data_IF_090912234243
#
_entry.id   IF_090912234243
#
_cell.length_a   1.000
_cell.length_b   1.000
_cell.length_c   1.000
_cell.angle_alpha   90.00
_cell.angle_beta   90.00
_cell.angle_gamma   90.00
#
_symmetry.space_group_name_H-M   'P 1'
#
loop_
_entity.id
_entity.type
_entity.pdbx_description
1 polymer ?
#
# COMPACT_ATOMS: atom_id res chain seq x y z
N UNK A 1 -13.69 -26.51 12.32
CA UNK A 1 -14.53 -26.93 10.59
C UNK A 1 -14.45 -25.84 10.06
N UNK A 2 -15.79 -24.96 10.94
CA UNK A 2 -15.27 -23.77 10.25
C UNK A 2 -14.21 -22.39 10.16
N UNK A 3 -13.67 -22.60 11.18
CA UNK A 3 -12.24 -21.70 11.07
C UNK A 3 -11.00 -22.16 10.71
N UNK A 4 -11.63 -23.44 10.03
CA UNK A 4 -10.52 -24.03 8.69
C UNK A 4 -10.78 -23.32 7.44
N UNK A 5 -12.32 -23.36 6.92
CA UNK A 5 -12.58 -23.23 5.90
C UNK A 5 -12.10 -21.36 5.26
N UNK A 6 -12.25 -20.69 7.08
CA UNK A 6 -12.23 -19.07 7.20
C UNK A 6 -10.78 -18.79 6.09
N UNK A 7 -9.83 -19.40 7.49
CA UNK A 7 -8.54 -19.65 6.70
C UNK A 7 -8.02 -19.94 4.97
N UNK A 8 -8.61 -20.90 4.90
CA UNK A 8 -7.93 -21.28 3.35
C UNK A 8 -8.79 -20.25 2.48
N UNK A 9 -10.10 -19.49 2.64
CA UNK A 9 -10.18 -18.33 2.39
C UNK A 9 -9.75 -17.21 1.80
N UNK A 10 -8.61 -16.71 3.46
CA UNK A 10 -7.98 -15.72 3.80
C UNK A 10 -7.11 -15.83 2.48
N UNK A 11 -6.13 -17.25 2.67
CA UNK A 11 -5.10 -17.65 1.75
C UNK A 11 -5.25 -17.69 0.20
N UNK A 12 -6.65 -17.95 0.15
CA UNK A 12 -6.59 -17.46 -1.95
C UNK A 12 -7.26 -16.33 -1.82
N UNK A 13 -7.70 -15.49 -1.39
CA UNK A 13 -7.40 -13.80 -1.41
C UNK A 13 -6.79 -13.01 -1.56
N UNK A 14 -5.33 -13.37 -0.46
CA UNK A 14 -4.10 -12.68 -0.26
C UNK A 14 -3.05 -13.41 -1.67
N UNK A 15 -3.17 -14.30 -2.18
CA UNK A 15 -2.75 -15.15 -3.54
C UNK A 15 -3.33 -14.57 -4.77
N UNK A 16 -4.51 -14.30 -4.51
CA UNK A 16 -4.86 -13.54 -5.99
C UNK A 16 -4.88 -11.77 -5.91
N UNK A 17 -4.90 -11.40 -4.51
CA UNK A 17 -4.24 -10.33 -4.57
C UNK A 17 -2.88 -10.20 -4.88
N UNK A 18 -2.15 -10.68 -4.58
CA UNK A 18 -0.11 -10.64 -5.29
C UNK A 18 -0.65 -11.21 -6.61
N UNK A 19 -1.26 -11.82 -7.42
CA UNK A 19 -1.23 -12.33 -8.80
C UNK A 19 -1.65 -10.64 -9.75
N UNK A 20 -2.62 -10.53 -8.84
CA UNK A 20 -3.61 -8.58 -9.32
C UNK A 20 -2.53 -8.16 -9.25
N UNK A 21 -1.71 -7.52 -8.55
CA UNK A 21 -0.79 -6.53 -8.13
C UNK A 21 0.59 -7.01 -8.99
N UNK A 22 0.99 -8.13 -9.27
CA UNK A 22 2.03 -8.27 -10.34
C UNK A 22 1.53 -8.27 -11.35
N UNK A 23 0.34 -8.44 -11.93
CA UNK A 23 -0.21 -8.18 -13.23
C UNK A 23 -0.72 -7.18 -13.98
N UNK A 24 -0.50 -5.72 -13.00
CA UNK A 24 -0.87 -4.55 -13.09
C UNK A 24 0.66 -4.13 -13.83
N UNK A 25 0.24 -2.96 -14.84
CA UNK A 25 0.87 -2.26 -15.34
C UNK A 25 1.72 -1.00 -15.07
N UNK A 26 2.63 -0.19 -14.86
CA UNK A 26 3.08 0.92 -14.59
C UNK A 26 1.52 2.09 -14.76
N UNK A 27 1.51 2.33 -13.90
CA UNK A 27 0.24 3.38 -13.71
C UNK A 27 0.76 4.88 -13.43
N UNK A 28 -0.16 5.68 -14.45
CA UNK A 28 0.23 7.21 -14.85
C UNK A 28 1.62 8.09 -13.61
N UNK A 29 0.88 7.72 -12.51
CA UNK A 29 2.02 8.44 -11.50
C UNK A 29 2.71 7.97 -10.17
N UNK A 30 3.23 6.97 -11.25
CA UNK A 30 3.68 6.19 -10.25
C UNK A 30 5.35 6.43 -10.75
N UNK A 31 5.70 6.77 -11.92
CA UNK A 31 7.49 7.27 -12.00
C UNK A 31 7.55 8.61 -11.57
N UNK A 32 6.72 9.61 -11.40
CA UNK A 32 6.38 10.91 -10.85
C UNK A 32 6.76 10.50 -9.44
N UNK A 33 5.54 9.66 -8.64
CA UNK A 33 5.86 9.37 -7.06
C UNK A 33 7.37 8.67 -6.65
N UNK A 34 7.48 8.05 -7.57
CA UNK A 34 8.90 7.37 -7.68
C UNK A 34 10.32 8.48 -7.20
N UNK A 35 10.15 9.75 -8.34
CA UNK A 35 11.09 10.66 -8.63
C UNK A 35 10.97 11.38 -7.20
N UNK A 36 9.95 11.60 -6.40
CA UNK A 36 9.80 12.41 -5.76
C UNK A 36 10.44 11.48 -4.49
N UNK A 37 10.18 10.32 -4.48
CA UNK A 37 11.04 9.55 -3.17
C UNK A 37 12.43 9.69 -3.35
N UNK A 38 13.17 9.55 -4.49
CA UNK A 38 14.45 10.14 -5.02
C UNK A 38 14.39 11.06 -3.99
N UNK A 39 14.06 12.41 -4.86
CA UNK A 39 14.35 13.65 -4.13
C UNK A 39 14.04 13.67 -3.06
N UNK A 40 13.19 13.52 -2.20
CA UNK A 40 13.54 13.79 -0.70
C UNK A 40 14.07 12.75 0.07
N UNK A 41 14.69 11.63 -0.88
CA UNK A 41 16.01 11.13 -0.03
C UNK A 41 16.91 12.05 -0.14
N UNK A 42 18.21 12.64 -1.20
CA UNK A 42 19.05 13.31 -1.84
C UNK A 42 18.76 14.15 -0.85
N UNK A 43 17.38 14.99 -0.90
CA UNK A 43 17.20 16.43 0.29
C UNK A 43 17.99 15.87 1.87
N UNK A 44 16.87 14.68 2.74
CA UNK A 44 17.30 13.92 3.66
C UNK A 44 18.99 14.23 3.77
N UNK A 45 19.42 13.37 2.91
CA UNK A 45 21.06 12.91 3.18
C UNK A 45 21.56 14.32 2.82
N UNK A 46 21.09 15.11 2.04
CA UNK A 46 22.23 16.49 1.87
C UNK A 46 22.43 17.52 2.86
N UNK A 47 21.18 16.80 4.12
CA UNK A 47 21.00 17.38 4.89
C UNK A 47 20.04 19.32 4.27
N UNK A 48 19.48 18.93 3.90
CA UNK A 48 18.56 19.78 2.87
C UNK A 48 19.62 21.01 2.47
N UNK A 49 20.68 20.83 2.10
CA UNK A 49 21.57 21.74 0.89
C UNK A 49 21.08 21.66 -0.54
N UNK A 50 20.25 20.28 -0.55
CA UNK A 50 20.12 20.31 -2.43
C UNK A 50 18.95 21.38 -2.39
N UNK A 51 19.10 21.95 -3.38
CA UNK A 51 17.95 23.38 -3.93
C UNK A 51 16.95 22.54 -4.98
N UNK A 52 15.81 22.01 -4.97
CA UNK A 52 15.27 21.36 -5.58
C UNK A 52 13.63 21.62 -5.19
N UNK A 53 13.07 22.97 -6.14
CA UNK A 53 12.06 23.36 -6.26
C UNK A 53 10.63 22.21 -6.20
N UNK A 54 10.58 21.11 -6.16
CA UNK A 54 9.89 20.40 -6.62
C UNK A 54 9.67 19.70 -4.68
N UNK A 55 10.16 19.70 -3.72
CA UNK A 55 9.85 19.43 -3.10
C UNK A 55 8.69 19.67 -2.59
N UNK A 56 8.43 21.63 -2.67
CA UNK A 56 7.67 22.36 -2.34
C UNK A 56 6.22 22.42 -2.91
N UNK A 57 6.02 21.53 -3.82
CA UNK A 57 4.60 21.79 -4.91
C UNK A 57 3.64 20.16 -4.38
N UNK A 58 4.30 19.81 -3.64
CA UNK A 58 3.39 18.18 -3.47
C UNK A 58 3.38 17.82 -2.44
N UNK A 59 2.18 18.05 -1.65
CA UNK A 59 1.48 17.36 -0.12
C UNK A 59 1.43 16.23 0.14
N UNK A 60 2.12 15.42 -0.88
CA UNK A 60 1.97 13.60 -0.40
C UNK A 60 3.10 13.18 0.45
N UNK A 61 3.02 11.66 0.73
CA UNK A 61 3.15 11.71 1.68
C UNK A 61 5.33 11.74 1.45
N UNK A 62 6.21 11.74 1.69
CA UNK A 62 7.40 12.30 1.37
C UNK A 62 8.12 11.03 1.53
N UNK A 63 8.02 10.56 3.04
CA UNK A 63 8.58 9.50 3.11
C UNK A 63 8.02 8.13 3.02
N UNK A 64 6.62 8.24 2.66
CA UNK A 64 6.31 7.01 2.32
C UNK A 64 6.89 6.51 0.90
N UNK A 65 6.88 7.44 0.08
CA UNK A 65 7.78 7.02 -1.07
C UNK A 65 9.29 7.23 -1.17
N UNK A 66 10.09 7.80 -0.17
CA UNK A 66 11.03 7.72 0.16
C UNK A 66 11.77 5.99 0.24
N UNK A 67 10.60 5.23 1.53
CA UNK A 67 10.76 4.02 1.63
C UNK A 67 10.29 3.46 0.52
N UNK A 68 9.46 3.31 0.15
CA UNK A 68 8.90 2.58 -1.39
C UNK A 68 10.25 2.29 -2.20
N UNK A 69 10.77 3.94 -2.66
CA UNK A 69 12.20 4.27 -3.32
C UNK A 69 13.38 3.17 -3.20
N UNK A 70 13.64 3.40 -1.68
CA UNK A 70 14.83 2.35 -1.11
C UNK A 70 14.52 1.13 -1.64
N UNK A 71 12.95 0.08 -1.25
CA UNK A 71 13.30 -1.09 -1.45
C UNK A 71 13.10 -1.11 -2.46
N UNK A 72 12.50 -0.67 -3.33
CA UNK A 72 12.91 -0.76 -5.00
C UNK A 72 14.17 -1.40 -5.75
N UNK A 73 14.73 -0.10 -4.66
CA UNK A 73 16.55 -0.42 -5.45
C UNK A 73 17.13 -1.51 -4.76
N UNK A 74 16.73 -2.51 -4.24
CA UNK A 74 17.39 -3.84 -3.92
C UNK A 74 17.07 -4.80 -4.54
N UNK A 75 16.43 -4.81 -5.95
CA UNK A 75 15.85 -5.62 -6.80
C UNK A 75 16.23 -5.03 -8.18
N UNK A 76 16.58 -5.85 -9.19
CA UNK A 76 16.70 -5.73 -10.93
C UNK A 76 15.70 -4.48 -11.18
N UNK A 77 16.09 -3.45 -11.69
CA UNK A 77 15.23 -2.50 -12.86
C UNK A 77 14.09 -3.02 -13.11
N UNK A 78 14.34 -4.47 -13.47
CA UNK A 78 12.95 -4.68 -14.36
C UNK A 78 11.67 -5.12 -13.51
N UNK A 79 12.31 -5.57 -12.24
CA UNK A 79 11.18 -5.49 -11.08
C UNK A 79 10.61 -4.84 -9.97
N UNK A 80 10.95 -3.70 -10.33
CA UNK A 80 11.24 -2.02 -9.42
C UNK A 80 9.36 -2.16 -9.30
N UNK A 81 8.62 -2.07 -10.41
CA UNK A 81 7.31 -1.43 -10.58
C UNK A 81 6.64 -2.85 -9.57
N UNK A 82 6.56 -3.78 -9.85
CA UNK A 82 5.93 -5.50 -8.87
C UNK A 82 6.28 -5.02 -7.62
N UNK A 83 7.44 -4.97 -7.49
CA UNK A 83 7.94 -4.36 -6.13
C UNK A 83 7.59 -3.16 -5.28
N UNK A 84 7.34 -2.27 -6.24
CA UNK A 84 6.54 -0.78 -5.50
C UNK A 84 5.03 -1.32 -5.54
N UNK A 85 4.61 -2.10 -6.07
CA UNK A 85 3.17 -2.58 -6.14
C UNK A 85 2.48 -3.64 -5.29
N UNK A 86 3.79 -4.39 -4.68
CA UNK A 86 3.48 -5.31 -3.52
C UNK A 86 3.88 -4.45 -2.32
N UNK A 87 4.72 -4.10 -2.19
CA UNK A 87 4.77 -2.78 -1.02
C UNK A 87 3.53 -2.08 -0.52
N UNK A 88 2.66 -1.78 -2.06
CA UNK A 88 1.46 -0.51 -1.68
C UNK A 88 0.44 -2.04 -0.84
N UNK A 89 0.33 -2.90 -1.84
CA UNK A 89 -0.32 -3.88 -1.67
C UNK A 89 -0.05 -4.42 -0.10
N UNK A 90 0.73 -4.53 0.36
CA UNK A 90 1.46 -4.82 2.03
C UNK A 90 0.55 -3.86 2.67
N UNK A 91 0.68 -2.58 2.77
CA UNK A 91 -0.22 -1.51 3.58
C UNK A 91 -1.47 -1.33 3.13
N UNK A 92 -2.04 -1.49 2.28
CA UNK A 92 -3.40 -1.77 1.57
C UNK A 92 -3.94 -2.81 2.67
N UNK A 93 -3.34 -4.27 2.39
CA UNK A 93 -4.19 -5.43 3.33
C UNK A 93 -3.87 -5.37 4.80
N UNK A 94 -2.89 -4.71 5.21
CA UNK A 94 -2.81 -4.30 6.65
C UNK A 94 -3.86 -3.18 6.87
N UNK A 95 -4.33 -2.18 5.91
CA UNK A 95 -5.43 -1.69 6.55
C UNK A 95 -6.80 -2.49 6.93
N UNK A 96 -6.73 -3.08 5.75
CA UNK A 96 -8.33 -3.92 5.65
C UNK A 96 -7.43 -5.15 7.19
N UNK A 97 -7.35 -5.32 7.43
CA UNK A 97 -6.76 -6.34 8.74
C UNK A 97 -7.27 -5.77 9.81
N UNK A 98 -6.36 -4.22 10.04
CA UNK A 98 -6.65 -2.94 11.02
C UNK A 98 -8.52 -2.85 11.38
N UNK A 99 -8.99 -2.58 10.27
CA UNK A 99 -10.47 -2.49 10.22
C UNK A 99 -10.99 -3.40 10.48
N UNK A 100 -10.68 -4.79 10.30
CA UNK A 100 -11.24 -5.94 10.69
C UNK A 100 -11.20 -5.90 12.42
N UNK A 101 -9.75 -5.69 12.98
CA UNK A 101 -9.56 -5.91 14.55
C UNK A 101 -10.26 -4.77 14.77
N UNK A 102 -10.30 -3.36 14.44
CA UNK A 102 -11.11 -2.36 14.90
C UNK A 102 -12.79 -2.60 15.41
N UNK A 103 -12.84 -3.20 14.29
CA UNK A 103 -14.92 -3.24 14.12
C UNK A 103 -14.87 -4.91 14.83
N UNK A 104 -13.92 -5.86 15.24
CA UNK A 104 -14.48 -6.65 16.21
C UNK A 104 -14.23 -6.46 17.47
N UNK A 105 -13.61 -5.63 18.09
CA UNK A 105 -13.17 -5.37 19.37
C UNK A 105 -14.28 -3.66 19.19
N UNK A 106 -15.36 -3.44 18.42
CA UNK A 106 -16.15 -2.70 18.85
C UNK A 106 -17.41 -2.97 18.79
N UNK A 107 -17.81 -4.47 18.30
CA UNK A 107 -18.93 -5.20 17.84
C UNK A 107 -18.69 -6.72 18.16
N UNK A 108 -18.32 -7.09 17.29
CA UNK A 108 -18.14 -8.93 17.56
C UNK A 108 -16.87 -9.80 16.33
N UNK A 109 -16.77 -10.86 16.21
CA UNK A 109 -15.87 -11.17 15.06
C UNK A 109 -16.49 -11.68 13.88
N UNK A 110 -18.09 -11.84 14.22
CA UNK A 110 -18.81 -12.31 12.91
C UNK A 110 -19.10 -10.73 12.01
N UNK A 111 -19.24 -9.31 13.03
CA UNK A 111 -19.07 -8.52 11.58
C UNK A 111 -17.77 -7.43 11.54
N UNK A 112 -16.48 -8.07 12.27
CA UNK A 112 -15.08 -8.06 11.58
C UNK A 112 -15.13 -8.69 10.82
N UNK A 113 -15.29 -10.16 10.34
CA UNK A 113 -14.97 -10.45 9.22
C UNK A 113 -16.31 -10.32 7.98
N UNK A 114 -17.29 -9.70 8.38
CA UNK A 114 -18.07 -8.85 6.95
C UNK A 114 -17.17 -7.24 6.52
N UNK A 115 -16.82 -7.29 7.77
CA UNK A 115 -16.06 -5.71 7.29
C UNK A 115 -14.85 -6.14 6.65
N UNK A 116 -13.83 -7.04 6.64
CA UNK A 116 -13.08 -7.60 5.97
C UNK A 116 -13.17 -8.21 4.32
N UNK A 117 -14.53 -8.72 4.35
CA UNK A 117 -14.72 -9.28 2.99
C UNK A 117 -15.44 -7.96 2.45
N UNK A 118 -16.07 -7.17 2.97
CA UNK A 118 -16.75 -5.79 2.14
C UNK A 118 -15.69 -4.94 1.84
N UNK A 119 -14.85 -4.84 2.40
CA UNK A 119 -13.59 -3.85 1.93
C UNK A 119 -12.87 -4.55 1.10
N UNK A 120 -12.57 -5.85 1.35
CA UNK A 120 -11.62 -6.90 0.44
C UNK A 120 -12.28 -6.75 -0.94
N UNK A 121 -13.61 -6.61 -1.14
CA UNK A 121 -14.32 -7.08 -2.47
C UNK A 121 -15.02 -5.85 -2.79
N UNK A 122 -14.82 -4.68 -2.25
CA UNK A 122 -15.39 -3.24 -3.03
C UNK A 122 -14.37 -2.38 -3.98
N UNK A 123 -14.73 -3.29 -5.12
CA UNK A 123 -14.26 -2.73 -6.02
C UNK A 123 -13.18 -1.40 -6.16
N UNK A 124 -13.63 -0.40 -5.78
CA UNK A 124 -12.66 0.60 -5.58
C UNK A 124 -11.65 0.90 -4.87
N UNK A 125 -11.46 0.18 -3.70
CA UNK A 125 -10.78 -0.13 -2.47
C UNK A 125 -10.05 -1.56 -3.52
N UNK A 126 -10.36 -2.74 -4.08
CA UNK A 126 -9.04 -3.75 -4.24
C UNK A 126 -8.40 -3.22 -5.47
N UNK A 127 -9.25 -2.66 -6.30
CA UNK A 127 -8.49 -2.01 -7.96
C UNK A 127 -7.21 -0.62 -7.41
N UNK A 128 -7.55 0.03 -5.91
CA UNK A 128 -6.49 0.55 -5.74
C UNK A 128 -5.37 -0.42 -4.60
N UNK A 129 -5.23 -1.30 -4.09
CA UNK A 129 -4.33 -1.51 -3.13
C UNK A 129 -3.15 -2.07 -3.70
N UNK A 130 -2.57 -2.15 -4.69
CA UNK A 130 -1.65 -2.48 -5.52
C UNK A 130 -0.92 -1.39 -5.99
N UNK A 131 -1.68 0.20 -6.48
CA UNK A 131 -0.63 0.88 -7.11
C UNK A 131 -1.54 1.96 -6.77
N UNK A 132 -2.24 2.92 -6.16
CA UNK A 132 -2.49 3.88 -5.23
C UNK A 132 -2.05 4.12 -4.27
N UNK A 133 -0.62 4.91 -4.28
CA UNK A 133 -0.13 4.82 -3.11
C UNK A 133 -0.60 6.17 -2.21
N UNK A 134 -1.36 6.96 -2.78
CA UNK A 134 -1.71 8.17 -1.79
C UNK A 134 -2.53 8.04 -1.23
N UNK A 135 -4.05 7.27 -1.57
CA UNK A 135 -4.68 7.05 -0.85
C UNK A 135 -5.19 6.05 0.30
N UNK A 136 -4.23 5.06 -0.51
CA UNK A 136 -4.50 3.31 0.90
C UNK A 136 -3.32 3.88 1.92
N UNK A 137 -1.97 4.68 1.57
CA UNK A 137 -1.50 5.38 2.85
C UNK A 137 -1.66 5.70 3.64
N UNK A 138 -2.68 6.68 3.17
CA UNK A 138 -3.56 7.60 4.29
C UNK A 138 -4.95 6.75 5.34
N UNK A 139 -5.35 6.23 4.75
CA UNK A 139 -6.48 4.80 5.26
C UNK A 139 -5.56 3.84 5.79
N UNK A 140 -4.17 3.72 5.33
CA UNK A 140 -3.49 3.09 6.24
C UNK A 140 -3.23 3.29 8.06
N UNK A 141 -2.62 4.85 7.62
CA UNK A 141 -2.28 5.68 8.57
C UNK A 141 -3.32 5.97 9.07
N UNK A 142 -4.85 6.43 9.02
CA UNK A 142 -5.79 6.46 10.07
C UNK A 142 -6.44 5.30 10.68
N UNK A 143 -6.29 3.96 10.04
CA UNK A 143 -7.12 3.04 11.06
C UNK A 143 -5.87 2.47 11.70
N UNK A 144 -4.88 2.38 11.87
CA UNK A 144 -3.54 2.27 13.10
C UNK A 144 -3.31 3.27 14.06
N UNK A 145 -3.83 4.76 13.82
CA UNK A 145 -3.81 5.82 14.82
C UNK A 145 -4.81 5.48 16.19
#
# INVERSE_FOLDING_TARGET
>A
MIKIKQKILFFFLICFSIYCALSVGQVWDEEFLAKQGRITLNYLFSLGRVDEDILLREYYSPIYYSIKFLLSQIFPVYYKIEVSHLINLIFSLSTVVAAKKLTKELFNESVGNYVFLILFFYPVFFGHMAFNSKDTIVAFSHVWI
#
